data_IF_973308548792
#
_entry.id   IF_973308548792
#
_cell.length_a   1.000
_cell.length_b   1.000
_cell.length_c   1.000
_cell.angle_alpha   90.00
_cell.angle_beta   90.00
_cell.angle_gamma   90.00
#
_symmetry.space_group_name_H-M   'P 1'
#
loop_
_entity.id
_entity.type
_entity.pdbx_description
1 polymer ?
#
# COMPACT_ATOMS: atom_id res chain seq x y z
N UNK A 1 -18.37 -24.32 19.06
CA UNK A 1 -18.80 -23.67 17.43
C UNK A 1 -17.33 -22.97 16.86
N UNK A 2 -17.05 -23.83 15.96
CA UNK A 2 -16.18 -22.63 15.29
C UNK A 2 -16.57 -21.58 14.73
N UNK A 3 -15.85 -20.63 15.32
CA UNK A 3 -16.03 -18.79 15.33
C UNK A 3 -15.79 -18.85 13.96
N UNK A 4 -16.83 -18.17 13.15
CA UNK A 4 -16.41 -17.81 11.51
C UNK A 4 -15.21 -16.60 11.96
N UNK A 5 -14.07 -16.78 10.98
CA UNK A 5 -12.72 -15.62 11.16
C UNK A 5 -13.31 -14.56 9.99
N UNK A 6 -12.74 -13.97 9.89
CA UNK A 6 -13.29 -12.31 8.78
C UNK A 6 -11.18 -11.81 8.57
N UNK A 7 -11.22 -11.45 7.72
CA UNK A 7 -10.21 -10.92 7.64
C UNK A 7 -10.38 -9.45 7.06
N UNK A 8 -9.72 -8.43 7.59
CA UNK A 8 -10.37 -7.20 6.85
C UNK A 8 -8.94 -6.59 6.42
N UNK A 9 -8.63 -6.23 4.64
CA UNK A 9 -7.99 -5.74 4.19
C UNK A 9 -7.79 -4.07 4.13
N UNK A 10 -6.92 -3.55 4.87
CA UNK A 10 -6.97 -2.28 5.35
C UNK A 10 -6.09 -1.17 4.20
N UNK A 11 -7.00 -1.18 3.26
CA UNK A 11 -6.17 0.24 2.73
C UNK A 11 -6.14 1.33 2.94
N UNK A 12 -5.36 2.16 2.36
CA UNK A 12 -4.63 3.22 2.73
C UNK A 12 -6.32 4.33 1.66
N UNK A 13 -6.77 4.24 1.02
CA UNK A 13 -7.82 4.95 -0.34
C UNK A 13 -7.05 6.28 -0.63
N UNK A 14 -7.28 6.56 -2.13
CA UNK A 14 -7.20 7.29 -2.93
C UNK A 14 -8.14 8.05 -3.96
N UNK A 15 -7.59 9.24 -4.12
CA UNK A 15 -8.17 10.20 -4.59
C UNK A 15 -8.51 9.81 -6.35
N UNK A 16 -7.45 8.51 -6.93
CA UNK A 16 -7.75 8.15 -8.62
C UNK A 16 -8.49 6.75 -8.12
N UNK A 17 -9.70 6.85 -9.03
CA UNK A 17 -10.66 5.72 -8.89
C UNK A 17 -9.50 4.15 -9.65
N UNK A 18 -8.88 4.34 -10.62
CA UNK A 18 -8.24 3.06 -10.79
C UNK A 18 -7.16 2.25 -9.63
N UNK A 19 -6.62 3.75 -9.02
CA UNK A 19 -6.18 3.10 -7.64
C UNK A 19 -6.78 2.31 -6.84
N UNK A 20 -8.05 2.66 -6.86
CA UNK A 20 -9.68 1.98 -6.12
C UNK A 20 -9.93 0.78 -6.66
N UNK A 21 -9.73 0.58 -7.51
CA UNK A 21 -10.27 -0.50 -8.79
C UNK A 21 -9.19 -1.57 -8.74
N UNK A 22 -7.45 -1.27 -8.69
CA UNK A 22 -6.30 -2.26 -8.81
C UNK A 22 -6.36 -2.53 -6.67
N UNK A 23 -6.99 -1.81 -5.93
CA UNK A 23 -7.23 -2.60 -4.87
C UNK A 23 -8.26 -3.30 -4.60
N UNK A 24 -9.17 -2.96 -4.97
CA UNK A 24 -10.82 -4.06 -5.16
C UNK A 24 -10.47 -5.60 -5.74
N UNK A 25 -9.45 -5.48 -6.66
CA UNK A 25 -8.84 -6.09 -7.57
C UNK A 25 -8.67 -7.49 -6.66
N UNK A 26 -7.36 -6.47 -6.04
CA UNK A 26 -6.34 -7.23 -4.56
C UNK A 26 -7.58 -8.17 -3.95
N UNK A 27 -8.69 -7.22 -2.91
CA UNK A 27 -9.30 -8.02 -2.63
C UNK A 27 -10.35 -8.97 -3.12
N UNK A 28 -10.69 -9.28 -4.43
CA UNK A 28 -11.47 -10.16 -4.80
C UNK A 28 -10.53 -11.51 -5.25
N UNK A 29 -9.42 -11.27 -5.56
CA UNK A 29 -8.46 -12.21 -5.39
C UNK A 29 -7.91 -12.99 -3.76
N UNK A 30 -7.91 -12.14 -3.13
CA UNK A 30 -8.22 -12.75 -1.34
C UNK A 30 -9.60 -13.53 -0.90
N UNK A 31 -10.47 -12.76 -1.47
CA UNK A 31 -11.97 -13.58 -1.37
C UNK A 31 -11.56 -14.84 -1.72
N UNK A 32 -11.11 -15.22 -3.37
CA UNK A 32 -10.80 -16.96 -3.70
C UNK A 32 -9.85 -16.88 -2.93
N UNK A 33 -8.74 -16.74 -2.42
CA UNK A 33 -7.44 -17.31 -1.55
C UNK A 33 -8.34 -17.60 -0.49
N UNK A 34 -8.86 -17.42 -0.02
CA UNK A 34 -9.53 -17.15 1.54
C UNK A 34 -10.83 -18.11 2.14
N UNK A 35 -11.24 -18.87 1.01
CA UNK A 35 -13.35 -19.26 0.82
C UNK A 35 -13.17 -19.85 2.88
N UNK A 36 -13.03 -19.86 3.45
CA UNK A 36 -12.80 -20.58 4.81
C UNK A 36 -12.71 -19.10 5.63
N UNK A 37 -12.93 -17.83 4.85
CA UNK A 37 -13.17 -16.44 6.14
C UNK A 37 -13.61 -15.79 5.48
N UNK A 38 -14.66 -14.64 6.00
CA UNK A 38 -15.04 -14.17 5.47
C UNK A 38 -14.20 -12.84 5.40
N UNK A 39 -14.00 -12.40 3.95
CA UNK A 39 -12.42 -11.48 3.34
C UNK A 39 -13.54 -10.04 2.96
N UNK A 40 -13.34 -8.81 3.94
CA UNK A 40 -13.65 -7.81 2.91
C UNK A 40 -12.81 -6.71 3.52
N UNK A 41 -13.27 -5.53 2.95
CA UNK A 41 -12.37 -4.37 2.85
C UNK A 41 -12.64 -2.42 3.69
N UNK A 42 -11.72 -2.07 4.06
CA UNK A 42 -12.16 -0.84 3.78
C UNK A 42 -10.79 0.60 3.74
N UNK A 43 -11.15 1.51 3.84
CA UNK A 43 -9.98 2.45 3.50
C UNK A 43 -10.02 3.38 4.98
N UNK A 44 -8.57 3.94 4.74
CA UNK A 44 -8.03 5.23 6.09
C UNK A 44 -8.46 6.29 5.66
N UNK A 45 -8.45 6.71 4.51
CA UNK A 45 -8.82 8.39 3.93
C UNK A 45 -9.66 8.18 2.17
N UNK A 46 -9.93 9.17 1.94
CA UNK A 46 -10.44 9.31 0.84
C UNK A 46 -11.71 8.58 0.37
N UNK A 47 -11.71 7.40 -0.22
CA UNK A 47 -12.05 6.73 -0.51
C UNK A 47 -13.32 5.38 0.45
N UNK A 48 -14.49 5.24 -0.29
CA UNK A 48 -15.30 4.42 0.68
C UNK A 48 -14.95 3.04 0.64
N UNK A 49 -15.51 1.86 1.25
CA UNK A 49 -15.93 2.22 2.26
C UNK A 49 -14.96 2.29 3.64
N UNK A 50 -15.12 3.18 4.57
CA UNK A 50 -14.43 3.26 5.87
C UNK A 50 -14.43 1.59 6.64
N UNK A 51 -12.77 2.12 7.48
CA UNK A 51 -13.22 0.67 7.99
C UNK A 51 -14.13 0.35 9.17
N UNK A 52 -14.39 1.08 9.90
CA UNK A 52 -15.81 1.02 10.45
C UNK A 52 -17.22 0.34 10.24
N UNK A 53 -16.96 0.83 8.55
CA UNK A 53 -18.18 -0.16 7.84
C UNK A 53 -18.08 -1.33 7.55
N UNK A 54 -16.91 -1.56 7.22
CA UNK A 54 -16.44 -2.63 6.69
C UNK A 54 -16.23 -3.63 7.88
N UNK A 55 -15.73 -3.48 9.16
CA UNK A 55 -16.08 -3.94 10.32
C UNK A 55 -17.13 -4.84 10.71
N UNK A 56 -18.15 -3.30 10.58
CA UNK A 56 -20.02 -3.74 11.14
C UNK A 56 -20.13 -4.72 9.65
N UNK A 57 -20.16 -5.02 8.47
CA UNK A 57 -20.40 -5.89 7.95
C UNK A 57 -19.50 -7.14 8.26
N UNK A 58 -18.82 -7.25 8.42
CA UNK A 58 -18.36 -8.74 9.17
C UNK A 58 -18.95 -9.08 10.67
N UNK A 59 -18.96 -8.04 11.16
CA UNK A 59 -19.66 -8.88 12.91
C UNK A 59 -20.99 -9.02 12.55
N UNK A 60 -21.61 -7.90 11.67
CA UNK A 60 -22.95 -8.65 11.26
C UNK A 60 -23.56 -10.01 10.62
N UNK A 61 -22.46 -10.42 9.52
CA UNK A 61 -22.24 -11.94 9.54
C UNK A 61 -21.96 -13.17 10.40
N UNK A 62 -22.18 -12.55 11.42
CA UNK A 62 -21.52 -13.27 13.18
C UNK A 62 -19.82 -13.36 13.19
N UNK A 63 -18.76 -12.59 12.22
CA UNK A 63 -17.50 -12.53 12.92
C UNK A 63 -17.16 -11.92 14.44
N UNK A 64 -16.41 -12.73 15.07
CA UNK A 64 -16.12 -11.97 16.06
C UNK A 64 -14.75 -12.01 16.45
N UNK A 65 -13.99 -12.86 15.36
CA UNK A 65 -12.44 -12.22 15.20
C UNK A 65 -12.05 -11.78 13.90
N UNK A 66 -11.73 -11.22 13.50
CA UNK A 66 -11.20 -9.96 12.48
C UNK A 66 -9.08 -10.26 12.30
N UNK A 67 -8.77 -10.62 11.18
CA UNK A 67 -7.41 -10.70 11.02
C UNK A 67 -7.28 -9.21 10.24
N UNK A 68 -7.41 -7.96 10.90
CA UNK A 68 -6.82 -6.78 10.37
C UNK A 68 -5.30 -6.79 9.36
N UNK A 69 -4.84 -6.79 8.08
CA UNK A 69 -3.80 -6.20 7.36
C UNK A 69 -4.02 -5.44 6.62
N UNK A 70 -2.93 -4.30 7.51
CA UNK A 70 -2.42 -3.25 6.44
C UNK A 70 -1.93 -3.13 4.78
N UNK A 71 -2.24 -2.71 3.86
CA UNK A 71 -2.21 -2.66 3.11
C UNK A 71 -1.04 -1.38 2.85
N UNK A 72 -0.01 -1.73 3.05
CA UNK A 72 0.78 -0.77 3.37
C UNK A 72 2.28 -1.78 2.62
N UNK A 73 3.40 -0.98 2.23
CA UNK A 73 4.84 -1.62 1.54
C UNK A 73 5.43 -1.01 3.06
N UNK A 74 5.33 -0.02 3.74
CA UNK A 74 6.44 0.46 4.60
C UNK A 74 5.56 1.25 5.76
N UNK A 75 6.29 0.62 6.95
CA UNK A 75 5.46 1.59 7.69
C UNK A 75 6.18 2.81 8.61
N UNK A 76 5.40 3.85 7.82
CA UNK A 76 5.01 4.85 8.10
C UNK A 76 4.24 5.60 9.56
N UNK A 77 3.93 7.06 9.62
CA UNK A 77 2.83 6.80 10.72
C UNK A 77 1.45 6.20 10.56
N UNK A 78 0.77 5.79 9.21
CA UNK A 78 -0.08 5.42 8.75
C UNK A 78 -0.36 3.59 9.79
N UNK A 79 0.46 3.31 9.39
CA UNK A 79 0.53 1.93 10.27
C UNK A 79 1.42 1.69 11.70
N UNK A 80 2.26 2.80 12.28
CA UNK A 80 2.84 2.76 13.20
C UNK A 80 1.97 3.61 14.16
N UNK A 81 0.62 4.14 13.53
CA UNK A 81 -0.37 5.20 14.32
C UNK A 81 -1.67 4.95 13.85
N UNK A 82 -2.25 5.72 12.66
CA UNK A 82 -3.50 5.60 12.63
C UNK A 82 -4.26 3.72 12.20
N UNK A 83 -3.84 3.20 11.89
CA UNK A 83 -4.53 2.04 11.66
C UNK A 83 -4.41 1.38 13.07
N UNK A 84 -3.50 1.64 13.77
CA UNK A 84 -3.43 0.88 15.28
C UNK A 84 -4.93 1.71 16.09
N UNK A 85 -4.44 2.79 16.26
CA UNK A 85 -5.51 4.13 16.41
C UNK A 85 -7.10 3.66 16.01
N UNK A 86 -7.22 3.37 15.01
CA UNK A 86 -8.74 2.89 14.22
C UNK A 86 -8.79 1.51 14.50
N UNK A 87 -8.29 0.55 14.32
CA UNK A 87 -9.00 -0.84 15.07
C UNK A 87 -8.77 -0.80 16.55
N UNK A 88 -8.20 -0.51 17.64
CA UNK A 88 -8.49 -0.32 18.83
C UNK A 88 -9.79 0.65 19.04
N UNK A 89 -10.06 1.81 18.48
CA UNK A 89 -11.22 3.00 18.64
C UNK A 89 -12.66 1.68 18.23
N UNK A 90 -12.27 1.14 17.19
CA UNK A 90 -13.14 0.11 16.34
C UNK A 90 -13.39 -0.96 17.66
N UNK A 91 -12.95 -1.71 17.70
CA UNK A 91 -12.82 -2.93 18.32
C UNK A 91 -13.39 -2.29 19.88
N UNK A 92 -13.27 -1.34 20.47
CA UNK A 92 -14.01 -0.79 21.49
C UNK A 92 -15.24 -0.40 21.58
N UNK A 93 -16.12 -0.44 20.29
CA UNK A 93 -17.59 -0.48 20.18
C UNK A 93 -18.62 -1.88 20.56
N UNK A 94 -17.72 -2.84 20.46
CA UNK A 94 -18.18 -4.40 19.99
C UNK A 94 -17.66 -4.87 21.24
N UNK A 95 -18.46 -5.64 22.30
CA UNK A 95 -18.16 -5.96 23.83
C UNK A 95 -17.57 -7.24 23.22
N UNK A 96 -17.60 -8.24 22.06
CA UNK A 96 -17.20 -9.90 21.97
C UNK A 96 -16.11 -9.79 20.53
N UNK A 97 -15.77 -8.67 20.35
CA UNK A 97 -15.04 -8.53 18.93
C UNK A 97 -13.51 -8.35 19.56
N UNK A 98 -12.76 -9.74 18.59
CA UNK A 98 -11.28 -9.26 19.05
C UNK A 98 -10.92 -9.08 17.21
N UNK A 99 -9.97 -8.06 17.12
CA UNK A 99 -9.18 -7.44 15.98
C UNK A 99 -8.08 -7.85 16.71
N UNK A 100 -6.99 -8.62 15.74
CA UNK A 100 -5.82 -9.40 15.53
C UNK A 100 -4.92 -8.19 14.37
N UNK A 101 -4.19 -7.03 14.88
CA UNK A 101 -3.75 -6.28 13.78
C UNK A 101 -2.89 -6.95 13.22
N UNK A 102 -2.50 -7.35 12.08
CA UNK A 102 -1.27 -7.64 11.38
C UNK A 102 -0.42 -6.77 10.93
N UNK A 103 1.06 -7.58 10.41
CA UNK A 103 2.24 -6.43 9.89
C UNK A 103 1.61 -5.82 8.79
N UNK A 104 2.05 -4.59 8.19
CA UNK A 104 1.99 -4.12 6.79
C UNK A 104 2.84 -5.01 6.67
N UNK A 105 2.90 -4.97 4.72
CA UNK A 105 3.48 -6.51 3.94
C UNK A 105 5.45 -5.82 3.86
N UNK A 106 6.09 -5.13 4.25
CA UNK A 106 7.60 -4.64 4.37
C UNK A 106 8.15 -5.15 3.37
N UNK A 107 9.00 -5.32 3.45
CA UNK A 107 10.58 -6.02 2.60
C UNK A 107 10.06 -7.70 2.94
N UNK A 108 9.88 -8.53 1.65
CA UNK A 108 9.68 -9.39 2.08
C UNK A 108 10.62 -10.70 0.55
N UNK A 109 11.15 -11.00 0.59
CA UNK A 109 11.87 -12.60 -0.06
C UNK A 109 11.15 -12.09 -1.74
N UNK A 110 9.48 -12.49 -1.30
CA UNK A 110 8.20 -12.50 -2.84
C UNK A 110 8.14 -10.54 -3.11
N UNK A 111 8.63 -9.79 -2.27
CA UNK A 111 8.72 -8.02 -2.26
C UNK A 111 10.02 -8.19 -3.41
N UNK A 112 10.87 -8.68 -3.60
CA UNK A 112 12.26 -8.43 -3.76
C UNK A 112 12.21 -9.40 -5.29
N UNK A 113 11.94 -10.28 -5.36
CA UNK A 113 11.35 -11.01 -5.95
C UNK A 113 10.32 -10.58 -7.19
N UNK A 114 9.33 -10.00 -6.93
CA UNK A 114 8.63 -8.98 -7.68
C UNK A 114 9.07 -8.03 -8.15
N UNK A 115 9.86 -7.13 -7.62
CA UNK A 115 11.14 -6.06 -8.27
C UNK A 115 11.62 -6.58 -9.12
N UNK A 116 12.45 -7.75 -8.83
CA UNK A 116 13.35 -8.22 -10.09
C UNK A 116 12.51 -8.66 -11.33
N UNK A 117 11.49 -9.35 -11.38
CA UNK A 117 10.69 -9.54 -12.41
C UNK A 117 9.88 -8.20 -13.31
N UNK A 118 9.92 -7.60 -12.48
CA UNK A 118 9.24 -6.03 -13.04
C UNK A 118 10.46 -5.65 -14.02
N UNK A 119 11.59 -5.00 -13.05
CA UNK A 119 12.56 -4.97 -13.88
C UNK A 119 13.35 -5.90 -14.91
N UNK A 120 13.21 -7.05 -14.71
CA UNK A 120 13.02 -7.84 -16.04
C UNK A 120 12.30 -7.95 -17.60
N UNK A 121 11.19 -7.81 -16.99
CA UNK A 121 10.08 -7.77 -17.63
C UNK A 121 9.73 -6.05 -18.65
N UNK A 122 10.88 -5.50 -18.40
CA UNK A 122 11.32 -4.33 -19.28
C UNK A 122 12.38 -4.45 -19.95
N UNK A 123 13.58 -5.00 -19.42
CA UNK A 123 14.88 -5.70 -20.37
C UNK A 123 14.21 -6.13 -21.22
N UNK A 124 13.47 -7.27 -21.01
CA UNK A 124 13.02 -8.10 -22.39
C UNK A 124 13.11 -7.28 -23.84
N UNK A 125 12.09 -6.44 -23.84
CA UNK A 125 12.17 -5.27 -24.21
C UNK A 125 12.91 -4.42 -24.93
N UNK A 126 14.00 -4.67 -24.94
CA UNK A 126 15.22 -3.57 -24.93
C UNK A 126 16.21 -4.30 -25.36
N UNK A 127 17.53 -3.65 -26.11
CA UNK A 127 18.53 -3.68 -26.54
C UNK A 127 19.39 -4.59 -24.90
N UNK A 128 20.20 -5.74 -24.95
CA UNK A 128 20.85 -6.36 -24.29
C UNK A 128 22.34 -5.77 -23.95
N UNK A 129 22.16 -4.65 -23.03
CA UNK A 129 23.51 -4.67 -22.53
C UNK A 129 24.21 -4.84 -20.74
N UNK A 130 25.20 -4.91 -20.65
CA UNK A 130 25.58 -5.01 -19.14
C UNK A 130 24.92 -4.15 -18.36
N UNK A 131 24.62 -5.09 -16.89
CA UNK A 131 24.25 -3.88 -16.31
C UNK A 131 24.89 -2.85 -15.18
N UNK A 132 26.02 -3.51 -15.76
CA UNK A 132 27.02 -2.25 -14.83
C UNK A 132 27.14 -1.45 -15.84
N UNK A 133 26.52 -0.95 -17.11
CA UNK A 133 25.88 -0.23 -18.03
C UNK A 133 24.53 0.64 -17.49
N UNK A 134 23.96 0.60 -16.75
CA UNK A 134 22.76 0.62 -16.00
C UNK A 134 22.75 0.86 -15.15
N UNK A 135 21.75 2.09 -14.72
CA UNK A 135 21.53 2.67 -13.10
C UNK A 135 20.49 2.73 -12.78
N UNK A 136 19.75 2.01 -11.75
CA UNK A 136 18.77 1.76 -11.35
C UNK A 136 18.36 2.92 -10.30
N UNK A 137 17.27 3.27 -10.79
CA UNK A 137 16.38 4.23 -9.53
C UNK A 137 15.10 4.18 -9.26
N UNK A 138 15.50 3.80 -7.65
CA UNK A 138 14.07 3.15 -6.73
C UNK A 138 13.42 4.11 -6.18
N UNK A 139 12.57 4.63 -6.63
CA UNK A 139 11.12 5.68 -6.08
C UNK A 139 10.32 5.43 -5.30
N UNK A 140 10.43 5.89 -4.17
CA UNK A 140 9.57 5.92 -2.84
C UNK A 140 8.68 6.72 -2.66
N UNK A 141 7.02 6.73 -2.21
CA UNK A 141 6.48 7.57 -1.87
C UNK A 141 7.13 9.40 -1.31
N UNK A 142 7.53 8.54 -0.05
CA UNK A 142 8.45 9.70 0.65
C UNK A 142 7.93 9.50 1.92
N UNK A 143 7.77 9.86 3.24
CA UNK A 143 7.31 10.19 4.53
C UNK A 143 8.60 10.38 5.30
N UNK A 144 7.79 11.51 6.38
CA UNK A 144 8.51 12.31 7.79
C UNK A 144 9.17 11.15 8.75
N UNK A 145 8.75 9.95 8.32
CA UNK A 145 9.74 9.05 9.22
C UNK A 145 10.72 8.14 8.40
N UNK A 146 11.42 8.28 9.03
CA UNK A 146 13.43 7.77 8.60
C UNK A 146 13.06 6.36 8.45
N UNK A 147 12.55 5.41 9.22
CA UNK A 147 12.42 4.45 9.45
C UNK A 147 11.77 3.61 8.02
N UNK A 148 10.82 4.42 7.44
CA UNK A 148 10.00 3.95 6.77
C UNK A 148 10.63 4.48 5.10
N UNK A 149 11.42 5.57 4.76
CA UNK A 149 12.77 5.71 4.11
C UNK A 149 13.83 4.64 4.38
N UNK A 150 14.52 4.28 4.74
CA UNK A 150 15.29 3.09 5.18
C UNK A 150 14.96 2.31 4.64
N UNK A 151 13.73 1.90 4.39
CA UNK A 151 13.00 1.11 4.03
C UNK A 151 13.26 0.44 2.32
N UNK A 152 13.15 2.10 1.41
CA UNK A 152 13.42 1.87 0.09
C UNK A 152 14.62 1.63 0.23
N UNK A 153 15.27 2.61 0.93
CA UNK A 153 17.08 2.66 0.99
C UNK A 153 17.81 0.77 0.68
N UNK A 154 17.14 0.36 1.83
CA UNK A 154 17.35 -1.09 1.80
C UNK A 154 16.77 -2.09 0.54
N UNK A 155 15.43 -1.87 -0.18
CA UNK A 155 15.87 -2.49 -1.15
C UNK A 155 16.47 -2.39 -2.19
N UNK A 156 16.83 -0.63 -2.49
CA UNK A 156 17.73 -0.39 -3.23
C UNK A 156 18.94 -1.24 -3.46
N UNK A 157 19.37 -1.38 -2.31
CA UNK A 157 20.52 -2.04 -1.98
C UNK A 157 20.22 -3.66 -2.36
N UNK A 158 19.44 -3.91 -1.82
CA UNK A 158 18.91 -5.28 -1.95
C UNK A 158 18.75 -5.77 -3.61
N UNK A 159 18.62 -4.83 -4.01
CA UNK A 159 18.23 -4.78 -5.83
C UNK A 159 19.14 -4.74 -6.40
N UNK A 160 20.25 -3.73 -6.02
CA UNK A 160 21.50 -2.80 -6.64
C UNK A 160 22.61 -4.39 -6.84
N UNK A 161 23.29 -4.50 -5.41
CA UNK A 161 23.89 -5.75 -5.31
C UNK A 161 23.45 -6.93 -5.84
N UNK A 162 22.19 -7.43 -5.64
CA UNK A 162 21.73 -8.33 -6.09
C UNK A 162 21.36 -8.79 -7.80
N UNK A 163 20.86 -7.92 -8.30
CA UNK A 163 21.10 -7.80 -9.65
C UNK A 163 22.50 -7.48 -10.61
N UNK A 164 23.25 -7.00 -10.00
CA UNK A 164 24.68 -6.83 -10.56
C UNK A 164 24.66 -4.91 -11.48
N UNK A 165 23.69 -3.95 -10.82
CA UNK A 165 23.71 -2.70 -11.81
C UNK A 165 25.18 -2.35 -11.45
N UNK A 166 25.47 -1.08 -12.45
CA UNK A 166 26.71 -0.74 -12.13
C UNK A 166 26.29 0.27 -11.23
N UNK A 167 25.24 1.12 -10.86
CA UNK A 167 25.13 2.22 -9.92
C UNK A 167 23.07 1.76 -9.62
N UNK A 168 22.96 2.22 -8.46
CA UNK A 168 21.36 2.48 -8.07
C UNK A 168 21.54 3.60 -7.47
N UNK A 169 20.14 4.01 -7.12
CA UNK A 169 20.25 4.98 -5.96
C UNK A 169 18.49 5.44 -5.48
N UNK A 170 18.36 5.89 -4.29
CA UNK A 170 17.10 5.99 -3.78
C UNK A 170 16.50 7.43 -4.29
N UNK A 171 15.48 7.61 -4.31
CA UNK A 171 14.81 9.10 -4.55
C UNK A 171 13.12 8.58 -4.43
N UNK A 172 12.26 10.27 -4.15
CA UNK A 172 11.40 9.89 -3.54
C UNK A 172 10.52 10.89 -4.45
N UNK A 173 8.97 10.83 -4.56
CA UNK A 173 8.62 11.66 -5.47
C UNK A 173 7.91 12.67 -4.65
N UNK A 174 7.95 12.67 -3.34
CA UNK A 174 7.82 13.77 -1.99
C UNK A 174 7.95 13.43 -0.75
N UNK A 175 7.51 14.65 0.07
CA UNK A 175 7.90 14.52 1.36
C UNK A 175 9.27 14.67 2.37
N UNK A 176 9.91 13.88 1.51
CA UNK A 176 11.68 13.72 2.07
C UNK A 176 12.79 13.25 0.43
N UNK A 177 13.93 14.12 0.50
CA UNK A 177 15.08 14.16 -0.06
C UNK A 177 15.69 12.81 -0.55
N UNK A 178 16.19 12.53 -1.16
CA UNK A 178 16.27 13.99 -2.45
C UNK A 178 14.54 13.39 -3.73
N UNK A 179 14.29 14.23 -4.18
CA UNK A 179 13.17 14.36 -4.63
C UNK A 179 13.11 13.80 -6.35
N UNK A 180 11.93 13.15 -6.97
CA UNK A 180 12.50 12.38 -8.59
C UNK A 180 12.73 13.42 -9.32
N UNK A 181 12.71 14.42 -9.34
CA UNK A 181 13.37 15.61 -10.05
C UNK A 181 14.86 16.07 -10.24
N UNK A 182 15.32 15.94 -8.68
CA UNK A 182 16.85 16.46 -8.88
C UNK A 182 17.21 15.19 -8.78
N UNK A 183 17.15 14.05 -8.71
CA UNK A 183 17.49 12.59 -8.96
C UNK A 183 17.73 12.34 -10.38
N UNK A 184 16.69 12.77 -10.88
CA UNK A 184 16.84 11.94 -12.60
C UNK A 184 18.14 13.23 -13.42
N UNK A 185 18.23 14.67 -12.67
CA UNK A 185 19.10 15.44 -13.76
C UNK A 185 20.44 15.08 -12.71
N UNK A 186 20.38 14.59 -11.92
CA UNK A 186 21.96 13.89 -11.15
C UNK A 186 22.43 12.63 -11.68
N UNK A 187 21.09 11.64 -12.14
CA UNK A 187 21.90 10.29 -12.59
C UNK A 187 21.99 10.79 -14.16
N UNK A 188 21.59 11.37 -14.69
CA UNK A 188 21.75 11.91 -16.20
C UNK A 188 23.33 12.11 -16.42
N UNK A 189 23.72 13.14 -15.55
CA UNK A 189 25.47 13.37 -15.52
C UNK A 189 26.17 12.31 -15.45
N UNK A 190 25.98 11.04 -15.02
CA UNK A 190 26.53 9.68 -14.94
C UNK A 190 26.70 9.03 -15.96
N UNK A 191 28.05 8.41 -16.40
CA UNK A 191 27.83 7.69 -17.50
C UNK A 191 27.46 6.67 -17.50
N UNK A 192 26.34 6.19 -17.45
CA UNK A 192 25.26 5.29 -17.99
C UNK A 192 24.62 5.11 -18.98
N UNK A 193 24.80 4.01 -19.50
CA UNK A 193 23.90 4.42 -20.92
C UNK A 193 22.50 4.07 -21.12
N UNK A 194 21.68 3.56 -19.46
CA UNK A 194 20.26 3.51 -19.08
C UNK A 194 20.02 3.39 -17.66
N UNK A 195 18.98 4.57 -17.55
CA UNK A 195 18.27 4.23 -16.35
C UNK A 195 16.77 3.29 -16.43
N UNK A 196 16.70 2.41 -15.20
CA UNK A 196 15.50 1.71 -15.52
C UNK A 196 14.59 2.22 -13.89
N UNK A 197 13.89 2.89 -13.60
CA UNK A 197 13.06 3.41 -12.92
C UNK A 197 12.00 2.37 -12.21
N UNK A 198 12.09 1.74 -11.29
CA UNK A 198 11.41 0.60 -10.46
C UNK A 198 10.61 1.94 -9.41
N UNK A 199 8.88 2.36 -9.84
CA UNK A 199 8.15 2.88 -8.75
C UNK A 199 7.55 1.75 -7.71
N UNK A 200 8.18 1.74 -6.74
CA UNK A 200 7.63 1.22 -5.49
C UNK A 200 6.44 1.64 -4.54
N UNK A 201 5.52 1.25 -5.66
CA UNK A 201 3.76 1.06 -5.41
C UNK A 201 3.47 0.04 -5.77
N UNK A 202 1.93 -0.11 -4.71
CA UNK A 202 1.11 -1.37 -4.85
C UNK A 202 -0.18 -0.87 -6.28
N UNK A 203 -0.57 0.40 -6.52
CA UNK A 203 -1.20 0.28 -7.54
C UNK A 203 -0.94 1.58 -8.13
N UNK A 204 -1.67 2.03 -9.37
CA UNK A 204 -1.66 3.12 -9.94
C UNK A 204 -2.49 4.21 -9.22
N UNK A 205 -1.88 5.36 -9.56
CA UNK A 205 -2.79 6.84 -8.67
C UNK A 205 -2.26 7.97 -9.22
N UNK A 206 -2.82 8.82 -9.01
CA UNK A 206 -2.51 10.16 -8.55
C UNK A 206 -0.63 10.49 -9.11
N UNK A 207 0.32 10.02 -7.98
CA UNK A 207 1.51 9.85 -7.86
C UNK A 207 2.41 9.03 -8.49
N UNK A 208 1.67 7.90 -8.78
CA UNK A 208 2.18 6.89 -9.75
C UNK A 208 2.50 7.68 -11.57
N UNK A 209 1.45 7.69 -11.26
CA UNK A 209 1.30 8.89 -12.79
C UNK A 209 2.34 9.76 -12.75
N UNK A 210 2.30 10.79 -12.18
CA UNK A 210 3.07 11.69 -11.59
C UNK A 210 5.01 11.49 -12.04
N UNK A 211 5.27 10.09 -11.36
CA UNK A 211 6.55 9.25 -11.52
C UNK A 211 6.81 9.27 -12.84
N UNK A 212 5.67 8.60 -13.73
CA UNK A 212 5.53 8.63 -14.91
C UNK A 212 6.19 9.60 -16.04
N UNK A 213 4.93 10.64 -15.81
CA UNK A 213 5.34 11.53 -16.51
C UNK A 213 6.40 12.47 -16.03
N UNK A 214 6.65 12.60 -14.97
CA UNK A 214 8.52 13.29 -14.68
C UNK A 214 9.65 12.65 -15.56
N UNK A 215 9.49 11.46 -15.69
CA UNK A 215 10.47 9.90 -16.29
C UNK A 215 10.42 10.70 -17.85
N UNK A 216 9.00 10.71 -18.14
CA UNK A 216 9.08 10.74 -19.92
C UNK A 216 9.61 11.78 -20.02
N UNK A 217 9.16 13.05 -19.19
CA UNK A 217 9.44 14.44 -19.78
C UNK A 217 10.55 14.58 -19.70
N UNK A 218 11.27 14.44 -18.89
CA UNK A 218 13.42 14.07 -18.81
C UNK A 218 13.78 13.57 -19.85
N UNK A 219 12.92 12.50 -20.18
CA UNK A 219 13.93 11.58 -20.99
C UNK A 219 13.93 12.08 -22.69
N UNK A 220 12.96 13.20 -23.31
CA UNK A 220 12.96 13.54 -24.28
C UNK A 220 14.26 14.48 -24.55
N UNK A 221 15.05 14.66 -23.37
CA UNK A 221 16.10 16.08 -23.47
C UNK A 221 16.81 15.35 -23.31
N UNK A 222 17.21 13.88 -22.67
CA UNK A 222 18.32 13.47 -22.06
C UNK A 222 18.68 12.42 -23.62
N UNK A 223 20.10 12.14 -23.35
CA UNK A 223 21.28 11.37 -24.44
C UNK A 223 20.88 9.88 -23.61
N UNK A 224 20.49 9.65 -22.41
CA UNK A 224 20.47 8.58 -21.86
C UNK A 224 19.08 7.59 -21.65
N UNK A 225 19.15 6.67 -22.19
CA UNK A 225 17.74 6.22 -22.58
C UNK A 225 17.02 5.98 -20.97
N UNK A 226 15.45 6.09 -20.98
CA UNK A 226 15.05 6.34 -19.59
C UNK A 226 13.91 5.16 -19.80
N UNK A 227 13.74 4.10 -18.78
CA UNK A 227 12.42 3.33 -18.83
C UNK A 227 12.15 3.04 -17.01
N UNK A 228 10.51 2.59 -17.16
CA UNK A 228 10.40 2.71 -15.90
C UNK A 228 9.56 1.01 -15.61
N UNK A 229 9.78 0.46 -14.75
CA UNK A 229 8.72 -0.12 -14.18
C UNK A 229 7.08 0.31 -14.69
N UNK A 230 6.21 -0.94 -14.74
CA UNK A 230 5.19 -1.39 -13.87
C UNK A 230 4.62 -1.35 -12.27
N UNK A 231 3.91 -0.64 -11.33
CA UNK A 231 3.39 -0.94 -10.07
C UNK A 231 3.12 -2.47 -9.54
N UNK A 232 2.96 -3.04 -8.70
CA UNK A 232 3.01 -4.13 -8.18
C UNK A 232 1.69 -5.11 -8.74
N UNK A 233 0.62 -3.92 -8.60
CA UNK A 233 -0.48 -3.94 -8.88
C UNK A 233 -1.03 -5.92 -7.56
N UNK A 234 -1.40 -6.76 -8.66
CA UNK A 234 -2.28 -7.53 -8.26
C UNK A 234 -1.57 -9.18 -8.29
N UNK A 235 0.01 -9.21 -8.21
CA UNK A 235 0.93 -10.11 -8.69
C UNK A 235 1.06 -10.94 -7.69
N UNK A 236 0.99 -12.50 -7.99
CA UNK A 236 0.98 -13.63 -7.24
C UNK A 236 2.16 -13.62 -6.15
N UNK A 237 3.30 -12.72 -5.93
CA UNK A 237 4.60 -12.61 -5.27
C UNK A 237 3.82 -11.62 -4.36
N UNK A 238 3.09 -10.69 -4.64
CA UNK A 238 2.59 -9.95 -3.90
C UNK A 238 0.98 -10.59 -2.91
N UNK A 239 0.71 -11.56 -3.51
CA UNK A 239 -0.30 -12.26 -2.58
C UNK A 239 0.01 -13.09 -1.54
N UNK A 240 1.20 -13.89 -2.18
CA UNK A 240 2.24 -14.76 -1.10
C UNK A 240 3.09 -13.67 0.26
N UNK A 241 3.15 -12.76 -0.28
CA UNK A 241 3.43 -11.61 1.27
C UNK A 241 2.45 -11.15 1.89
N UNK A 242 1.24 -10.95 1.52
CA UNK A 242 -0.12 -11.12 2.36
C UNK A 242 -0.42 -12.43 2.66
N UNK A 243 0.12 -13.23 2.29
CA UNK A 243 -0.54 -14.54 2.80
C UNK A 243 0.65 -14.93 4.31
N UNK A 244 1.78 -14.51 3.71
CA UNK A 244 2.64 -14.63 5.19
C UNK A 244 2.57 -13.34 6.53
N UNK A 245 1.74 -12.56 6.19
CA UNK A 245 1.53 -11.49 6.75
C UNK A 245 -0.23 -12.20 7.94
N UNK A 246 -1.25 -12.90 7.22
CA UNK A 246 -2.19 -13.45 8.26
C UNK A 246 -1.45 -14.44 8.88
N UNK A 247 -0.69 -15.19 8.13
CA UNK A 247 -0.51 -16.84 8.70
C UNK A 247 0.66 -15.96 10.11
N UNK A 248 1.47 -15.20 10.18
CA UNK A 248 2.05 -14.63 11.14
C UNK A 248 1.26 -13.88 12.47
N UNK A 249 -0.16 -13.19 11.90
CA UNK A 249 -0.83 -12.94 12.79
C UNK A 249 -2.05 -13.75 13.55
N UNK A 250 -2.19 -14.96 12.84
CA UNK A 250 -2.51 -16.23 12.87
C UNK A 250 -1.67 -16.78 14.00
N UNK A 251 -0.58 -17.36 13.72
CA UNK A 251 0.64 -17.90 15.17
C UNK A 251 0.35 -16.48 16.20
N UNK A 252 0.03 -15.77 16.15
CA UNK A 252 0.25 -14.81 16.99
C UNK A 252 1.64 -13.99 17.60
N UNK A 253 2.39 -13.81 16.30
CA UNK A 253 3.33 -12.74 15.94
C UNK A 253 3.34 -12.06 14.95
N UNK A 254 2.48 -11.11 14.63
CA UNK A 254 2.23 -10.14 13.78
C UNK A 254 3.46 -8.64 14.16
N UNK A 255 4.58 -9.19 14.20
CA UNK A 255 5.84 -8.11 15.23
C UNK A 255 6.20 -7.39 13.92
N UNK A 256 5.54 -5.89 14.26
CA UNK A 256 6.53 -4.79 13.49
C UNK A 256 7.86 -4.78 13.91
N UNK A 257 8.81 -4.41 13.44
CA UNK A 257 9.90 -3.76 13.64
C UNK A 257 10.13 -2.39 15.01
N UNK A 258 10.44 -3.35 16.49
CA UNK A 258 9.69 -2.03 17.53
C UNK A 258 11.06 -1.58 17.99
N UNK A 259 12.18 -2.44 16.88
CA UNK A 259 13.40 -2.08 17.83
C UNK A 259 14.14 -0.37 16.86
N UNK A 260 13.26 -0.22 16.03
CA UNK A 260 13.34 1.33 15.70
C UNK A 260 12.48 1.71 15.59
N UNK A 261 11.37 1.55 16.28
CA UNK A 261 9.76 2.45 16.67
C UNK A 261 10.72 3.29 17.15
N UNK A 262 9.69 4.88 16.65
CA UNK A 262 10.26 5.91 17.38
C UNK A 262 9.09 5.96 18.39
N UNK A 263 7.83 5.24 18.31
CA UNK A 263 6.69 5.66 19.60
C UNK A 263 7.28 4.43 20.43
N UNK A 264 7.98 3.88 20.41
CA UNK A 264 8.13 2.67 21.11
C UNK A 264 9.58 2.49 22.17
N UNK A 265 10.76 3.41 21.43
CA UNK A 265 12.11 4.01 22.08
C UNK A 265 12.86 4.89 21.63
N UNK A 266 13.64 5.55 22.24
CA UNK A 266 14.43 7.24 21.80
C UNK A 266 15.09 6.90 20.06
N UNK A 267 14.49 7.38 19.23
CA UNK A 267 15.36 7.43 17.96
C UNK A 267 15.97 9.00 17.73
N UNK A 268 16.87 8.82 17.64
CA UNK A 268 16.98 10.24 16.59
C UNK A 268 16.80 11.11 16.21
N UNK A 269 16.10 12.52 16.52
CA UNK A 269 15.48 13.40 16.22
C UNK A 269 14.01 13.09 16.04
N UNK A 270 13.85 12.13 17.18
CA UNK A 270 12.02 11.82 17.65
C UNK A 270 12.48 11.35 18.87
N UNK A 271 13.00 12.60 20.23
CA UNK A 271 13.32 11.93 21.04
C UNK A 271 12.04 12.34 22.30
N UNK A 272 10.70 13.32 21.58
CA UNK A 272 9.83 13.96 22.55
C UNK A 272 8.60 12.98 21.62
N UNK A 273 8.68 11.97 20.47
CA UNK A 273 7.65 11.51 20.28
C UNK A 273 7.66 9.73 21.33
N UNK A 274 8.84 9.28 22.23
CA UNK A 274 8.66 8.03 22.65
C UNK A 274 7.33 8.03 24.09
N UNK A 275 6.42 7.13 23.61
CA UNK A 275 5.29 6.83 24.63
C UNK A 275 4.12 7.74 24.81
N UNK A 276 4.43 8.58 23.75
CA UNK A 276 3.32 9.37 22.80
C UNK A 276 1.70 8.35 22.72
N UNK A 277 0.90 8.79 23.03
CA UNK A 277 -0.43 8.50 22.37
C UNK A 277 -0.71 8.24 21.18
N UNK A 278 -1.38 7.15 20.85
CA UNK A 278 -1.61 7.07 18.90
C UNK A 278 -2.84 7.72 19.14
N UNK A 279 -2.77 9.05 17.92
CA UNK A 279 -4.28 10.02 17.54
C UNK A 279 -4.36 9.55 16.03
N UNK A 280 -5.39 9.26 15.48
CA UNK A 280 -5.60 9.43 14.38
C UNK A 280 -5.18 10.87 13.55
N UNK A 281 -4.52 11.08 12.33
CA UNK A 281 -4.28 12.29 11.95
C UNK A 281 -5.24 12.41 10.64
N UNK A 282 -5.29 11.63 9.57
CA UNK A 282 -6.22 10.69 8.81
C UNK A 282 -8.06 11.71 9.19
N UNK A 283 -8.14 11.70 10.32
CA UNK A 283 -9.42 11.98 10.42
C UNK A 283 -9.94 12.98 9.52
N UNK A 284 -9.85 14.01 9.44
CA UNK A 284 -10.26 15.19 8.33
C UNK A 284 -10.45 14.99 6.98
N UNK A 285 -9.87 13.88 6.26
CA UNK A 285 -10.17 13.08 5.19
C UNK A 285 -10.64 11.54 5.03
N UNK A 286 -10.91 11.51 5.89
CA UNK A 286 -11.66 10.22 6.05
C UNK A 286 -13.22 9.91 5.54
N UNK A 287 -13.49 9.22 4.61
CA UNK A 287 -14.66 8.89 3.28
C UNK A 287 -14.90 10.29 2.64
N UNK A 288 -14.34 11.30 2.24
CA UNK A 288 -14.81 12.60 1.96
C UNK A 288 -14.66 12.57 0.34
N UNK A 289 -14.88 11.27 -0.54
CA UNK A 289 -14.86 10.93 -1.80
C UNK A 289 -16.12 9.88 -1.92
N UNK A 290 -17.73 9.90 -1.66
CA UNK A 290 -18.88 9.16 -1.69
C UNK A 290 -18.90 8.49 -3.77
N UNK A 291 -18.56 7.34 -3.44
CA UNK A 291 -19.07 6.61 -4.86
C UNK A 291 -20.96 6.57 -4.36
N UNK A 292 -21.09 6.96 -5.17
CA UNK A 292 -23.01 6.91 -5.76
C UNK A 292 -23.40 5.53 -5.88
N UNK A 293 -22.46 4.02 -6.23
CA UNK A 293 -23.19 3.09 -6.44
C UNK A 293 -23.54 2.53 -5.60
N UNK A 294 -23.32 2.28 -3.89
CA UNK A 294 -23.21 2.15 -3.12
C UNK A 294 -24.61 2.09 -2.06
N UNK A 295 -25.44 2.72 -2.58
CA UNK A 295 -26.61 2.54 -2.39
C UNK A 295 -27.49 1.43 -1.72
N UNK A 296 -27.19 0.93 -0.85
CA UNK A 296 -27.98 -0.43 -0.31
C UNK A 296 -29.41 -0.20 -1.40
N UNK A 297 -29.44 -2.01 -1.78
CA UNK A 297 -31.11 -1.59 -2.42
C UNK A 297 -31.73 -1.97 -1.05
N UNK A 298 -32.14 -0.82 -0.55
CA UNK A 298 -33.50 -1.23 0.10
C UNK A 298 -34.61 -1.74 -0.54
N UNK A 299 -35.10 -3.01 -0.40
CA UNK A 299 -36.44 -3.34 -0.98
C UNK A 299 -37.15 -2.35 -1.21
N UNK A 300 -37.23 -1.59 -2.26
CA UNK A 300 -38.72 -0.48 -2.75
C UNK A 300 -39.93 -1.14 -2.32
N UNK A 301 -40.30 -1.16 -1.23
CA UNK A 301 -41.88 -1.30 -1.10
C UNK A 301 -42.58 -1.65 -2.22
N UNK A 302 -43.45 -2.34 -2.84
CA UNK A 302 -44.26 -2.42 -3.66
C UNK A 302 -45.67 -1.58 -3.36
N UNK A 303 -45.58 -0.27 -2.70
CA UNK A 303 -46.62 0.45 -2.69
C UNK A 303 -46.78 1.56 -3.70
N UNK A 304 -45.15 1.86 -4.07
CA UNK A 304 -44.81 3.63 -4.99
C UNK A 304 -45.28 3.09 -6.10
N UNK A 305 -45.98 1.73 -6.87
CA UNK A 305 -46.30 2.02 -8.68
C UNK A 305 -47.61 2.14 -8.34
N UNK A 306 -48.54 1.78 -7.11
CA UNK A 306 -49.86 2.91 -7.55
C UNK A 306 -50.35 3.68 -7.65
N UNK A 307 -49.87 4.53 -7.02
CA UNK A 307 -50.05 6.40 -7.23
C UNK A 307 -49.57 6.99 -8.51
N UNK A 308 -48.65 6.55 -9.55
CA UNK A 308 -49.07 6.83 -10.68
C UNK A 308 -49.92 6.18 -12.27
N UNK A 309 -51.20 5.97 -11.38
CA UNK A 309 -51.77 5.08 -12.32
C UNK A 309 -53.27 5.45 -11.91
N UNK A 310 -53.23 6.74 -10.39
CA UNK A 310 -54.65 6.94 -10.58
C UNK A 310 -54.72 8.85 -10.08
N UNK A 311 -53.89 9.98 -10.50
CA UNK A 311 -53.59 11.10 -10.77
C UNK A 311 -53.66 11.74 -9.99
N UNK A 312 -52.99 11.48 -8.83
CA UNK A 312 -53.20 12.48 -7.60
C UNK A 312 -51.81 12.03 -6.96
#
# INVERSE_FOLDING_TARGET
MNTKKGILICGHGSRDPEGVTGFKELVRLLKLRYPNYEVDYGFLEFSHPIYAAAVERLYTKGVRKIIAIPAILFAGSHAKNDIPYEMNTIQSQYPDLKIILGKHFGITPSILQLSKKLIEKVETKLTTIDRKDTCLLVVGRGTADPDANSDIAKMTRMLWEGMGFGFATTTYIGVTQPLLKESLTLVDTLPFKRVIVLPVFLFTGVLLKKIYTQVEEFAKDSKTEYFYTASFECDELLLQTIDERIKEAEEGNPNMNCQLCKYRTQIIGFETEVGKEQIGHHLAVKGILFEEEDKIVTKKSRLTTLKKILGI
#
